data_IF_353014773454
#
_entry.id   IF_353014773454
#
_cell.length_a   1.000
_cell.length_b   1.000
_cell.length_c   1.000
_cell.angle_alpha   90.00
_cell.angle_beta   90.00
_cell.angle_gamma   90.00
#
_symmetry.space_group_name_H-M   'P 1'
#
loop_
_entity.id
_entity.type
_entity.pdbx_description
1 polymer ?
#
# COMPACT_ATOMS: atom_id res chain seq x y z
N UNK A 1 11.70 1.54 1.36
CA UNK A 1 12.77 2.46 1.10
C UNK A 1 14.30 1.30 1.71
N UNK A 2 15.30 1.89 0.99
CA UNK A 2 16.58 1.01 1.49
C UNK A 2 17.66 1.82 2.82
N UNK A 3 17.89 0.91 3.63
CA UNK A 3 18.30 1.03 4.64
C UNK A 3 20.23 0.61 4.05
N UNK A 4 20.51 1.69 4.78
CA UNK A 4 22.17 1.14 5.14
C UNK A 4 22.54 1.20 6.17
N UNK A 5 23.47 0.08 6.18
CA UNK A 5 23.96 -0.41 7.22
C UNK A 5 25.33 -0.55 7.20
N UNK A 6 26.27 -0.70 8.60
CA UNK A 6 27.54 -1.30 8.61
C UNK A 6 27.85 -1.95 9.22
N UNK A 7 28.46 -3.62 8.85
CA UNK A 7 28.96 -4.27 9.30
C UNK A 7 30.47 -3.78 10.31
N UNK A 8 30.72 -3.68 11.67
CA UNK A 8 31.90 -3.47 12.26
C UNK A 8 33.26 -4.43 11.87
N UNK A 9 32.32 -5.83 12.33
CA UNK A 9 33.36 -6.66 12.30
C UNK A 9 34.09 -7.48 10.78
N UNK A 10 33.27 -7.13 9.49
CA UNK A 10 33.54 -7.38 8.36
C UNK A 10 34.04 -5.94 8.05
N UNK A 11 33.87 -4.94 8.35
CA UNK A 11 33.85 -3.41 8.05
C UNK A 11 33.21 -3.63 6.68
N UNK A 12 31.90 -3.85 6.58
CA UNK A 12 31.34 -3.80 5.07
C UNK A 12 30.32 -2.45 5.26
N UNK A 13 29.91 -1.67 4.13
CA UNK A 13 28.95 -1.25 4.03
C UNK A 13 27.92 -1.83 3.07
N UNK A 14 26.86 -2.33 3.69
CA UNK A 14 25.83 -3.10 3.17
C UNK A 14 24.20 -2.15 2.82
N UNK A 15 23.68 -2.15 1.55
CA UNK A 15 22.44 -2.05 1.77
C UNK A 15 21.40 -3.13 1.56
N UNK A 16 20.03 -2.70 2.31
CA UNK A 16 19.13 -3.62 2.66
C UNK A 16 17.91 -3.42 2.20
N UNK A 17 16.92 -3.87 1.49
CA UNK A 17 15.74 -3.33 1.64
C UNK A 17 14.64 -4.52 1.44
N UNK A 18 13.37 -4.37 1.57
CA UNK A 18 11.83 -5.06 1.54
C UNK A 18 11.68 -5.46 0.07
N UNK A 19 10.99 -7.07 -0.12
CA UNK A 19 10.88 -7.39 -1.23
C UNK A 19 9.44 -7.72 -1.34
N UNK A 20 8.73 -7.59 -0.20
CA UNK A 20 7.10 -8.07 0.08
C UNK A 20 7.14 -9.56 0.59
N UNK A 21 8.12 -10.30 0.21
CA UNK A 21 8.36 -11.80 0.76
C UNK A 21 9.58 -12.06 1.73
N UNK A 22 10.03 -10.91 2.07
CA UNK A 22 11.38 -10.35 3.17
C UNK A 22 12.50 -9.24 2.77
N UNK A 23 13.64 -9.62 3.48
CA UNK A 23 14.65 -8.34 3.53
C UNK A 23 15.17 -8.88 2.54
N UNK A 24 16.22 -8.22 1.30
CA UNK A 24 17.49 -8.41 0.61
C UNK A 24 18.26 -7.59 1.08
N UNK A 25 19.71 -8.12 0.62
CA UNK A 25 20.88 -7.28 0.89
C UNK A 25 21.84 -7.31 -0.22
N UNK A 26 22.65 -6.40 -0.28
CA UNK A 26 23.84 -6.41 -1.10
C UNK A 26 25.23 -5.98 -0.30
N UNK A 27 25.89 -6.03 -1.00
CA UNK A 27 27.79 -5.37 -0.26
C UNK A 27 27.72 -4.26 -1.44
N UNK A 28 28.04 -3.33 -0.41
CA UNK A 28 27.94 -2.08 -1.33
C UNK A 28 30.02 -2.00 -1.59
N UNK A 29 30.50 -1.93 -0.49
CA UNK A 29 31.64 -1.75 -0.75
C UNK A 29 32.36 -2.44 0.81
N UNK A 30 33.42 -3.53 0.54
CA UNK A 30 34.28 -3.14 1.92
C UNK A 30 35.47 -2.21 2.46
N UNK A 31 35.51 -1.87 3.33
CA UNK A 31 36.21 -0.76 3.80
C UNK A 31 37.64 -1.17 4.70
N UNK A 32 38.81 -0.31 4.25
CA UNK A 32 39.95 -0.99 5.60
C UNK A 32 39.94 -0.69 6.55
N UNK A 33 40.58 -1.89 7.36
CA UNK A 33 40.75 -1.82 8.70
C UNK A 33 41.34 -0.74 8.99
N UNK A 34 40.15 0.04 10.52
CA UNK A 34 40.62 1.08 11.02
C UNK A 34 39.95 2.31 10.43
N UNK A 35 39.21 2.37 9.36
CA UNK A 35 38.36 3.22 9.11
C UNK A 35 36.93 3.24 10.07
N UNK A 36 36.98 4.86 10.40
CA UNK A 36 36.19 5.42 11.44
C UNK A 36 34.69 4.57 11.49
N UNK A 37 34.65 3.93 12.47
CA UNK A 37 32.83 3.48 12.38
C UNK A 37 32.06 4.50 12.61
N UNK A 38 32.10 5.28 13.04
CA UNK A 38 31.50 6.52 13.50
C UNK A 38 31.45 7.70 12.41
N UNK A 39 31.81 7.64 11.32
CA UNK A 39 31.90 8.17 9.85
C UNK A 39 31.58 7.29 8.93
N UNK A 40 31.28 6.02 9.21
CA UNK A 40 30.52 5.05 8.14
C UNK A 40 29.27 4.83 8.68
N UNK A 41 28.88 5.12 10.27
CA UNK A 41 27.29 5.06 9.93
C UNK A 41 26.45 5.94 10.03
N UNK A 42 27.50 7.69 9.86
CA UNK A 42 26.95 8.87 8.88
C UNK A 42 26.60 8.80 7.68
N UNK A 43 27.89 7.98 7.53
CA UNK A 43 27.23 7.82 6.03
C UNK A 43 26.32 6.99 5.21
N UNK A 44 26.11 5.99 6.11
CA UNK A 44 24.54 5.02 5.87
C UNK A 44 23.77 5.80 6.16
N UNK A 45 23.40 6.17 7.61
CA UNK A 45 22.25 7.11 7.75
C UNK A 45 22.26 7.84 6.87
N UNK A 46 22.69 8.70 6.20
CA UNK A 46 22.42 9.82 5.00
C UNK A 46 22.25 9.12 3.85
N UNK A 47 22.71 7.65 3.53
CA UNK A 47 22.61 7.33 2.15
C UNK A 47 20.65 6.72 2.52
N UNK A 48 20.80 6.28 3.75
CA UNK A 48 19.42 6.00 4.22
C UNK A 48 18.34 7.19 3.90
N UNK A 49 18.67 8.59 4.34
CA UNK A 49 18.01 9.54 3.85
C UNK A 49 17.77 9.88 2.51
N UNK A 50 18.62 10.05 1.54
CA UNK A 50 18.76 9.87 0.01
C UNK A 50 17.52 8.66 -0.24
N UNK A 51 17.71 7.77 0.30
CA UNK A 51 16.61 6.61 -0.66
C UNK A 51 15.67 7.23 -0.11
N UNK A 52 15.48 7.37 1.34
CA UNK A 52 13.84 7.84 1.69
C UNK A 52 13.87 9.01 0.90
N UNK A 53 14.28 10.18 0.80
CA UNK A 53 13.83 10.96 -0.11
C UNK A 53 13.81 10.61 -1.89
N UNK A 54 14.40 9.97 -2.08
CA UNK A 54 14.36 9.51 -3.77
C UNK A 54 12.75 8.84 -4.03
N UNK A 55 12.46 7.38 -2.75
CA UNK A 55 11.04 6.69 -2.61
C UNK A 55 9.64 7.79 -2.69
N UNK A 56 10.29 9.08 -1.71
CA UNK A 56 8.85 9.82 -1.21
C UNK A 56 8.64 10.24 -2.48
N UNK A 57 9.24 10.63 -3.72
CA UNK A 57 8.68 11.09 -5.19
C UNK A 57 7.84 10.03 -5.90
N UNK A 58 8.00 8.60 -5.14
CA UNK A 58 7.50 7.69 -5.70
C UNK A 58 5.74 7.72 -5.49
N UNK A 59 5.79 7.89 -3.74
CA UNK A 59 4.14 7.32 -3.01
C UNK A 59 4.03 8.53 -2.90
N UNK A 60 4.50 10.19 -3.12
CA UNK A 60 3.91 11.08 -3.50
C UNK A 60 4.34 11.91 -4.91
N UNK A 61 3.72 10.92 -5.69
CA UNK A 61 3.85 11.13 -7.27
C UNK A 61 3.08 12.37 -7.73
N UNK A 62 3.62 12.94 -9.07
CA UNK A 62 2.58 13.73 -9.22
C UNK A 62 0.89 14.17 -9.79
N UNK A 63 0.95 12.98 -10.27
CA UNK A 63 -0.85 12.39 -10.64
C UNK A 63 -1.60 12.72 -9.45
N UNK A 64 -0.84 12.55 -8.43
CA UNK A 64 -1.83 12.30 -7.12
C UNK A 64 -2.30 13.75 -6.73
N UNK A 65 -1.69 14.56 -7.38
CA UNK A 65 -1.57 16.06 -6.48
C UNK A 65 -3.26 16.69 -7.63
N UNK A 66 -3.32 17.48 -6.55
CA UNK A 66 -4.72 18.18 -6.57
C UNK A 66 -4.62 19.23 -7.88
N UNK A 67 -3.33 20.00 -8.21
CA UNK A 67 -3.15 21.16 -9.18
C UNK A 67 -1.13 21.21 -9.11
N UNK A 68 -1.72 21.59 -10.53
CA UNK A 68 -0.17 21.94 -11.02
C UNK A 68 0.15 23.21 -11.16
N UNK A 69 -0.46 24.18 -10.42
CA UNK A 69 -0.03 26.08 -10.70
C UNK A 69 1.15 26.05 -9.84
N UNK A 70 2.02 26.85 -10.64
CA UNK A 70 2.80 27.11 -9.74
C UNK A 70 3.27 27.62 -8.15
N UNK A 71 3.58 26.80 -7.29
CA UNK A 71 3.76 27.29 -5.67
C UNK A 71 3.42 26.17 -5.25
N UNK A 72 2.30 25.16 -5.96
CA UNK A 72 1.24 24.33 -5.38
C UNK A 72 2.39 22.98 -5.28
N UNK A 73 1.39 22.07 -4.46
CA UNK A 73 1.92 20.43 -4.10
C UNK A 73 2.65 19.69 -5.21
N UNK A 74 1.44 19.77 -6.38
CA UNK A 74 2.28 19.17 -7.78
C UNK A 74 2.99 19.80 -8.42
N UNK A 75 3.43 20.84 -8.50
CA UNK A 75 4.88 21.85 -8.78
C UNK A 75 5.46 21.12 -8.21
N UNK A 76 5.38 21.57 -6.60
CA UNK A 76 7.06 21.30 -5.96
C UNK A 76 7.13 19.67 -6.14
N UNK A 77 6.30 18.48 -6.57
CA UNK A 77 6.41 17.33 -6.48
C UNK A 77 7.13 17.01 -7.77
N UNK A 78 6.57 18.01 -8.80
CA UNK A 78 7.43 17.34 -9.80
C UNK A 78 8.82 18.36 -10.02
N UNK A 79 9.20 19.11 -9.42
CA UNK A 79 10.29 19.99 -9.26
C UNK A 79 11.40 18.49 -8.25
N UNK A 80 10.91 18.22 -7.11
CA UNK A 80 11.51 17.16 -6.61
C UNK A 80 11.84 16.09 -7.72
N UNK A 81 10.74 15.50 -8.71
CA UNK A 81 11.16 14.74 -9.24
C UNK A 81 12.28 14.91 -10.41
N UNK A 82 12.39 16.25 -10.95
CA UNK A 82 13.50 16.68 -12.24
C UNK A 82 14.44 16.56 -11.51
N UNK A 83 14.73 16.92 -10.03
CA UNK A 83 16.02 17.10 -9.49
C UNK A 83 17.21 16.04 -9.62
N UNK A 84 16.19 14.61 -9.66
CA UNK A 84 16.87 13.31 -9.81
C UNK A 84 18.29 13.48 -10.61
N UNK A 85 18.16 14.68 -11.85
CA UNK A 85 19.22 14.93 -12.75
C UNK A 85 20.70 15.72 -12.00
N UNK A 86 20.24 16.20 -10.66
CA UNK A 86 21.40 16.85 -10.00
C UNK A 86 21.70 16.51 -8.62
N UNK A 87 21.23 14.79 -8.49
CA UNK A 87 21.66 13.88 -7.41
C UNK A 87 23.46 13.27 -7.52
N UNK A 88 23.88 13.19 -8.81
CA UNK A 88 24.60 12.71 -9.05
C UNK A 88 25.88 13.98 -8.83
N UNK A 89 25.72 15.46 -9.55
CA UNK A 89 26.17 16.45 -9.80
C UNK A 89 26.52 16.62 -7.96
N UNK A 90 25.61 16.85 -7.30
CA UNK A 90 25.55 17.36 -5.61
C UNK A 90 26.33 16.11 -4.90
N UNK A 91 26.36 14.79 -5.43
CA UNK A 91 26.96 14.29 -4.68
C UNK A 91 28.65 14.38 -4.57
N UNK A 92 29.06 14.97 -6.02
CA UNK A 92 30.39 14.65 -6.56
C UNK A 92 30.88 16.28 -6.31
N UNK A 93 30.14 17.00 -6.09
CA UNK A 93 30.47 18.67 -6.09
C UNK A 93 29.76 19.28 -4.55
N UNK A 94 29.90 18.14 -3.73
CA UNK A 94 29.03 18.68 -2.54
C UNK A 94 29.13 20.08 -2.27
N UNK A 95 27.85 20.93 -1.80
CA UNK A 95 27.79 22.01 -1.07
C UNK A 95 28.82 22.49 0.10
N UNK A 96 30.09 22.95 0.42
CA UNK A 96 31.08 22.48 1.40
C UNK A 96 31.42 23.64 1.98
N UNK A 97 31.15 23.90 3.63
CA UNK A 97 31.23 24.80 4.61
C UNK A 97 32.56 26.38 3.55
N UNK A 98 31.51 27.50 3.82
CA UNK A 98 32.18 28.15 3.36
C UNK A 98 32.23 29.78 4.47
N UNK A 99 32.93 30.26 5.07
CA UNK A 99 33.21 31.17 6.18
C UNK A 99 32.14 30.95 7.53
N UNK A 100 32.34 29.90 7.84
CA UNK A 100 31.46 29.39 8.72
C UNK A 100 29.95 28.76 8.33
N UNK A 101 29.17 29.20 6.93
CA UNK A 101 28.02 28.78 6.93
C UNK A 101 28.07 27.83 5.63
N UNK A 102 27.03 27.18 5.48
CA UNK A 102 26.54 25.96 4.74
C UNK A 102 25.79 26.38 3.70
N UNK A 103 25.90 26.34 2.39
CA UNK A 103 24.58 26.30 1.40
C UNK A 103 23.58 25.07 1.47
N UNK A 104 22.59 25.49 1.97
CA UNK A 104 21.54 24.28 2.19
C UNK A 104 20.46 24.06 0.66
N UNK A 105 20.33 22.70 -0.24
CA UNK A 105 19.17 23.02 -0.96
C UNK A 105 17.45 22.86 -0.49
N UNK A 106 16.63 23.39 -1.26
CA UNK A 106 15.76 23.11 -0.78
C UNK A 106 14.94 22.45 -0.64
N UNK A 107 15.80 21.21 -2.15
CA UNK A 107 15.29 19.76 -2.34
C UNK A 107 15.47 18.81 -1.28
N UNK A 108 14.32 18.65 -0.56
CA UNK A 108 15.48 17.06 0.29
C UNK A 108 16.47 16.32 -0.37
N UNK A 109 15.89 15.52 -1.48
CA UNK A 109 16.65 15.04 -2.50
C UNK A 109 18.60 15.27 -2.72
N UNK A 110 18.47 16.62 -2.87
CA UNK A 110 19.72 17.46 -3.47
C UNK A 110 20.28 17.65 -2.64
N UNK A 111 19.59 18.05 -0.82
CA UNK A 111 20.17 17.77 0.06
C UNK A 111 20.84 16.87 0.42
N UNK A 112 20.34 16.15 0.72
CA UNK A 112 20.76 14.91 0.81
C UNK A 112 21.93 14.39 0.41
N UNK A 113 22.11 14.25 -1.05
CA UNK A 113 22.68 14.14 -2.00
C UNK A 113 24.19 14.99 -1.66
N UNK A 114 23.94 16.02 -1.36
CA UNK A 114 25.30 17.06 -0.66
C UNK A 114 25.74 16.60 0.25
N UNK A 115 24.71 15.89 1.55
CA UNK A 115 25.28 15.36 2.91
C UNK A 115 26.20 13.99 2.24
N UNK A 116 25.81 13.27 1.61
CA UNK A 116 26.71 12.28 1.00
C UNK A 116 27.66 13.12 0.52
N UNK A 117 28.07 13.23 -0.13
CA UNK A 117 29.12 13.77 -1.24
C UNK A 117 30.08 14.26 0.33
N UNK A 118 29.76 15.10 0.96
CA UNK A 118 30.59 16.06 2.24
C UNK A 118 30.86 14.50 2.78
N UNK A 119 29.96 13.34 3.14
CA UNK A 119 30.61 12.46 4.24
C UNK A 119 31.62 11.42 3.53
N UNK A 120 31.49 11.58 2.13
CA UNK A 120 32.44 10.52 1.41
C UNK A 120 33.76 11.21 0.94
N UNK A 121 34.08 12.97 1.04
CA UNK A 121 34.79 13.54 1.31
C UNK A 121 35.63 13.58 2.77
N UNK A 122 35.00 13.87 3.89
CA UNK A 122 35.38 13.25 4.77
C UNK A 122 35.97 12.14 5.40
N UNK A 123 35.58 11.10 4.48
CA UNK A 123 36.03 9.41 4.54
C UNK A 123 37.75 9.88 3.75
N UNK A 124 37.48 9.89 2.61
CA UNK A 124 38.85 10.24 1.44
C UNK A 124 39.14 8.59 1.15
N UNK A 125 38.35 8.45 0.94
CA UNK A 125 38.55 6.65 0.54
C UNK A 125 37.82 6.75 -0.98
N UNK A 126 38.78 6.88 -2.18
CA UNK A 126 37.81 6.75 -3.44
C UNK A 126 37.01 5.51 -4.14
N UNK A 127 37.82 4.17 -3.34
CA UNK A 127 37.39 3.04 -3.75
C UNK A 127 35.06 3.00 -3.40
N UNK A 128 35.60 3.42 -2.27
CA UNK A 128 33.90 3.62 -1.36
C UNK A 128 33.33 4.45 -1.90
N UNK A 129 33.92 5.60 -2.36
CA UNK A 129 32.76 6.95 -3.02
C UNK A 129 32.66 6.72 -4.37
N UNK A 130 33.61 5.45 -5.44
CA UNK A 130 32.98 5.13 -7.02
C UNK A 130 31.61 4.23 -6.55
N UNK A 131 32.27 3.21 -5.55
CA UNK A 131 30.72 2.41 -4.99
C UNK A 131 29.58 2.92 -4.62
N UNK A 132 29.76 3.85 -3.60
CA UNK A 132 28.58 4.33 -3.39
C UNK A 132 27.98 5.33 -4.67
N UNK A 133 28.33 6.28 -5.05
CA UNK A 133 28.17 6.43 -6.51
C UNK A 133 27.46 5.73 -7.39
N UNK A 134 27.99 4.74 -8.10
CA UNK A 134 27.47 3.61 -8.28
C UNK A 134 25.87 2.98 -7.82
N UNK A 135 26.45 2.88 -6.42
CA UNK A 135 24.76 1.97 -6.02
C UNK A 135 23.65 2.97 -5.78
N UNK A 136 24.02 4.43 -5.41
CA UNK A 136 23.02 5.98 -5.66
C UNK A 136 22.50 5.98 -6.92
N UNK A 137 23.47 5.16 -8.28
CA UNK A 137 22.59 5.68 -9.52
C UNK A 137 21.91 4.14 -9.49
N UNK A 138 21.54 3.18 -9.29
CA UNK A 138 21.50 1.89 -8.64
C UNK A 138 19.53 2.22 -8.03
N UNK A 139 19.90 3.12 -7.23
CA UNK A 139 18.76 3.36 -5.85
C UNK A 139 17.79 4.61 -7.21
N UNK A 140 18.30 5.34 -7.60
CA UNK A 140 17.58 6.05 -8.75
C UNK A 140 16.79 5.94 -9.39
N UNK A 141 17.50 4.74 -9.96
CA UNK A 141 17.16 3.85 -11.63
C UNK A 141 15.55 2.76 -10.90
N UNK A 142 16.01 2.25 -9.26
CA UNK A 142 14.86 1.62 -9.25
C UNK A 142 13.52 2.26 -8.72
N UNK A 143 13.59 3.26 -8.23
CA UNK A 143 12.08 4.36 -8.42
C UNK A 143 11.77 4.71 -9.81
N UNK A 144 12.78 5.01 -10.93
CA UNK A 144 11.99 5.01 -12.06
C UNK A 144 11.60 3.79 -12.64
N UNK A 145 11.85 2.63 -12.46
CA UNK A 145 11.70 1.33 -12.74
C UNK A 145 10.54 0.77 -12.26
N UNK A 146 10.02 1.49 -11.11
CA UNK A 146 8.62 1.24 -10.04
C UNK A 146 8.04 2.17 -10.64
N UNK A 147 8.18 3.33 -11.31
CA UNK A 147 7.34 3.85 -11.60
C UNK A 147 6.54 3.63 -12.87
N UNK A 148 7.21 2.62 -13.41
CA UNK A 148 6.85 2.23 -15.01
C UNK A 148 6.18 1.28 -14.94
N UNK A 149 6.66 0.56 -13.33
CA UNK A 149 5.71 -0.76 -13.44
C UNK A 149 6.36 -2.00 -13.46
N UNK A 150 7.87 -2.23 -13.48
CA UNK A 150 8.78 -2.63 -13.50
C UNK A 150 9.37 -2.55 -11.87
N UNK A 151 8.54 -3.83 -11.37
CA UNK A 151 8.99 -4.17 -9.77
C UNK A 151 10.21 -4.99 -9.72
N UNK A 152 10.81 -5.01 -10.52
CA UNK A 152 12.39 -6.26 -10.36
C UNK A 152 13.50 -5.86 -10.06
N UNK A 153 13.72 -6.69 -9.25
CA UNK A 153 15.38 -6.15 -7.96
C UNK A 153 15.15 -5.65 -7.17
N UNK A 154 15.95 -4.17 -7.06
CA UNK A 154 15.76 -2.99 -6.25
C UNK A 154 14.40 -2.55 -6.36
N UNK A 155 13.58 -2.19 -7.49
CA UNK A 155 12.48 -1.76 -7.48
C UNK A 155 11.26 -2.23 -7.23
N UNK A 156 11.42 -3.57 -6.42
CA UNK A 156 10.78 -4.25 -5.74
C UNK A 156 10.45 -3.74 -4.33
N UNK A 157 10.75 -2.93 -3.45
CA UNK A 157 10.38 -1.89 -2.56
C UNK A 157 8.97 -1.01 -2.19
N UNK A 158 8.57 -0.88 -3.72
CA UNK A 158 7.51 -0.13 -4.21
C UNK A 158 6.23 -1.30 -3.57
N UNK A 159 6.20 -2.48 -3.42
CA UNK A 159 5.33 -3.80 -2.68
C UNK A 159 4.98 -3.25 -1.59
N UNK A 160 6.10 -2.31 -1.21
CA UNK A 160 5.43 -2.16 0.44
C UNK A 160 5.66 -0.87 0.93
N UNK A 161 5.16 -0.27 -0.24
CA UNK A 161 5.08 1.59 -0.39
C UNK A 161 3.31 1.54 -0.60
N UNK A 162 3.01 3.03 -0.18
CA UNK A 162 1.63 3.64 -0.46
C UNK A 162 1.98 4.39 -1.72
N UNK A 163 1.33 4.55 -2.50
CA UNK A 163 1.36 5.56 -3.42
C UNK A 163 0.22 5.96 -3.50
N UNK A 164 0.22 7.65 -3.58
CA UNK A 164 -1.45 8.02 -4.06
C UNK A 164 -2.06 8.09 -5.18
N UNK A 165 -1.51 7.20 -6.65
CA UNK A 165 -2.05 7.25 -7.62
C UNK A 165 -1.78 5.80 -7.52
N UNK A 166 -2.64 5.08 -8.69
CA UNK A 166 -2.22 4.06 -9.27
C UNK A 166 -1.74 3.22 -10.62
N UNK A 167 -0.64 2.86 -11.14
CA UNK A 167 -0.43 2.49 -12.91
C UNK A 167 -1.73 1.70 -13.27
N UNK A 168 -2.36 2.27 -14.05
CA UNK A 168 -3.14 1.67 -15.12
C UNK A 168 -2.94 -0.04 -15.38
N UNK A 169 -0.89 0.36 -15.75
CA UNK A 169 -0.72 -1.39 -16.26
C UNK A 169 -0.23 -2.21 -15.19
N UNK A 170 -0.40 -1.62 -13.63
CA UNK A 170 -0.40 -2.29 -12.47
C UNK A 170 -2.10 -2.72 -12.39
N UNK A 171 -2.63 -1.97 -12.38
CA UNK A 171 -4.50 -2.63 -11.99
C UNK A 171 -4.54 -3.25 -13.17
N UNK A 172 -4.33 -3.40 -14.49
CA UNK A 172 -4.34 -4.24 -15.36
C UNK A 172 -3.98 -5.74 -15.20
N UNK A 173 -2.20 -5.88 -14.39
CA UNK A 173 -1.92 -6.82 -13.83
C UNK A 173 -2.74 -7.42 -12.18
N UNK A 174 -2.97 -6.60 -11.93
CA UNK A 174 -3.61 -6.94 -10.95
C UNK A 174 -5.23 -7.74 -10.64
N UNK A 175 -5.56 -7.26 -11.82
CA UNK A 175 -6.85 -7.54 -11.99
C UNK A 175 -6.56 -8.72 -12.94
N UNK A 176 -5.89 -9.56 -13.46
CA UNK A 176 -5.76 -10.75 -14.22
C UNK A 176 -5.38 -11.24 -12.93
N UNK A 177 -4.36 -11.15 -11.86
CA UNK A 177 -4.04 -12.20 -10.48
C UNK A 177 -5.37 -12.52 -9.78
N UNK A 178 -6.61 -11.71 -9.62
CA UNK A 178 -7.61 -11.89 -9.26
C UNK A 178 -8.74 -12.48 -10.26
N UNK A 179 -8.30 -12.24 -11.32
CA UNK A 179 -9.68 -13.38 -12.20
C UNK A 179 -9.27 -14.61 -11.66
N UNK A 180 -7.89 -14.98 -11.78
CA UNK A 180 -7.75 -16.21 -11.79
C UNK A 180 -7.80 -17.13 -10.47
N UNK A 181 -7.87 -15.94 -9.19
CA UNK A 181 -8.15 -16.49 -7.92
C UNK A 181 -8.52 -15.13 -7.31
N UNK A 182 -9.96 -14.82 -7.06
CA UNK A 182 -10.34 -13.30 -6.66
C UNK A 182 -10.32 -13.65 -5.21
N UNK A 183 -10.03 -14.73 -4.11
CA UNK A 183 -9.99 -14.76 -3.40
C UNK A 183 -8.04 -14.46 -2.75
N UNK A 184 -7.18 -13.85 -3.65
CA UNK A 184 -6.19 -13.43 -3.53
C UNK A 184 -4.77 -14.11 -3.77
N UNK A 185 -4.04 -14.20 -4.35
CA UNK A 185 -2.58 -14.53 -4.55
C UNK A 185 -1.29 -14.10 -3.60
N UNK A 186 -0.52 -14.56 -3.10
CA UNK A 186 0.75 -14.09 -2.82
C UNK A 186 1.31 -12.84 -3.50
N UNK A 187 1.54 -13.19 -5.10
CA UNK A 187 1.94 -12.42 -5.69
C UNK A 187 1.16 -10.90 -6.20
N UNK A 188 -0.03 -10.73 -5.21
CA UNK A 188 -0.80 -9.06 -5.28
C UNK A 188 0.07 -8.65 -3.87
N UNK A 189 0.31 -8.65 -3.48
CA UNK A 189 0.98 -8.33 -1.98
C UNK A 189 3.15 -8.52 -2.39
N UNK A 190 3.42 -9.24 -3.57
CA UNK A 190 4.90 -9.16 -4.11
C UNK A 190 4.76 -8.71 -5.04
N UNK A 191 4.18 -8.77 -6.27
CA UNK A 191 4.57 -8.75 -7.62
C UNK A 191 3.94 -7.33 -8.54
N UNK A 192 2.92 -6.63 -7.87
CA UNK A 192 2.47 -5.36 -8.15
C UNK A 192 1.86 -4.34 -7.20
N UNK A 193 1.80 -3.29 -7.69
CA UNK A 193 1.63 -2.09 -6.75
C UNK A 193 0.62 -2.28 -6.07
N UNK A 194 0.74 -2.18 -4.13
CA UNK A 194 -0.34 -2.20 -4.00
C UNK A 194 -1.83 -1.19 -3.67
N UNK A 195 -1.30 0.05 -4.13
CA UNK A 195 -2.49 0.62 -4.85
C UNK A 195 -3.06 -0.12 -5.64
N UNK A 196 -2.28 -0.27 -6.53
CA UNK A 196 -3.33 -0.33 -8.15
C UNK A 196 -3.63 -2.24 -8.05
N UNK A 197 -3.17 -2.98 -6.97
CA UNK A 197 -3.79 -4.09 -6.57
C UNK A 197 -5.02 -4.21 -5.37
N UNK A 198 -5.14 -2.86 -4.30
CA UNK A 198 -6.39 -2.56 -4.00
C UNK A 198 -7.43 -1.87 -4.81
N UNK A 199 -7.13 -1.35 -6.22
CA UNK A 199 -8.28 -0.84 -7.34
C UNK A 199 -8.66 -1.88 -7.84
N UNK A 200 -7.90 -2.98 -7.92
CA UNK A 200 -8.23 -4.19 -8.80
C UNK A 200 -9.45 -4.92 -8.06
N UNK A 201 -9.34 -4.89 -6.55
CA UNK A 201 -9.68 -5.75 -5.36
C UNK A 201 -11.03 -5.05 -4.93
N UNK A 202 -10.78 -3.73 -4.79
CA UNK A 202 -12.31 -2.85 -4.66
C UNK A 202 -13.51 -3.58 -6.32
N UNK A 203 -12.65 -3.19 -7.02
CA UNK A 203 -13.56 -3.77 -8.33
C UNK A 203 -14.10 -5.21 -8.14
N UNK A 204 -13.41 -6.28 -7.60
CA UNK A 204 -13.57 -7.56 -7.83
C UNK A 204 -14.35 -7.76 -6.32
N UNK A 205 -14.81 -6.82 -5.33
CA UNK A 205 -15.02 -6.70 -3.77
C UNK A 205 -16.89 -6.52 -4.71
N UNK A 206 -17.06 -5.10 -5.40
CA UNK A 206 -18.11 -4.75 -5.71
C UNK A 206 -19.02 -5.98 -6.43
N UNK A 207 -18.16 -6.44 -7.86
CA UNK A 207 -18.51 -8.02 -7.96
C UNK A 207 -19.01 -9.14 -7.51
N UNK A 208 -18.31 -9.54 -6.19
CA UNK A 208 -18.44 -10.40 -5.43
C UNK A 208 -19.94 -9.86 -4.06
N UNK A 209 -19.97 -8.46 -4.19
CA UNK A 209 -21.29 -8.24 -3.27
C UNK A 209 -22.47 -8.08 -4.14
N UNK A 210 -22.91 -7.80 -5.06
CA UNK A 210 -23.25 -7.64 -6.12
C UNK A 210 -24.20 -8.91 -6.74
N UNK A 211 -23.25 -9.91 -6.78
CA UNK A 211 -23.68 -11.30 -6.97
C UNK A 211 -24.45 -12.20 -5.79
N UNK A 212 -23.89 -12.09 -4.28
CA UNK A 212 -24.76 -12.21 -3.42
C UNK A 212 -25.48 -11.32 -2.86
N UNK A 213 -25.82 -10.17 -3.35
CA UNK A 213 -27.04 -9.00 -3.31
C UNK A 213 -27.85 -10.12 -4.02
N UNK A 214 -28.12 -10.22 -4.89
CA UNK A 214 -29.02 -11.10 -5.97
C UNK A 214 -29.39 -12.24 -5.10
N UNK A 215 -28.35 -13.09 -4.58
CA UNK A 215 -29.18 -14.44 -4.09
C UNK A 215 -29.45 -13.95 -2.32
N UNK A 216 -29.25 -13.58 -1.63
CA UNK A 216 -29.48 -13.12 -0.38
C UNK A 216 -30.66 -11.88 -0.19
N UNK A 217 -30.91 -11.61 -0.92
CA UNK A 217 -31.67 -9.83 -1.26
C UNK A 217 -31.62 -8.41 -0.28
N UNK A 218 -30.01 -9.16 0.49
CA UNK A 218 -28.79 -7.64 1.25
C UNK A 218 -29.05 -7.02 0.40
N UNK A 219 -29.17 -6.14 0.86
CA UNK A 219 -28.60 -4.43 0.17
C UNK A 219 -27.03 -4.68 -0.42
N UNK A 220 -26.37 -4.16 -1.34
CA UNK A 220 -24.91 -4.64 -2.14
C UNK A 220 -23.83 -3.70 -0.59
N UNK A 221 -24.57 -2.70 0.09
CA UNK A 221 -23.25 -2.07 1.34
C UNK A 221 -23.49 -2.88 2.11
N UNK A 222 -24.63 -3.62 2.75
CA UNK A 222 -24.86 -4.45 4.25
C UNK A 222 -24.19 -5.72 3.77
N UNK A 223 -23.78 -6.52 2.51
CA UNK A 223 -23.01 -8.03 2.71
C UNK A 223 -22.25 -8.14 3.46
N UNK A 224 -20.71 -7.60 2.94
CA UNK A 224 -19.82 -7.41 4.05
C UNK A 224 -20.01 -7.52 5.80
N UNK A 225 -20.91 -6.28 6.37
CA UNK A 225 -21.42 -6.32 7.38
C UNK A 225 -22.65 -7.27 7.68
N UNK A 226 -23.50 -8.03 6.99
CA UNK A 226 -23.79 -9.30 7.50
C UNK A 226 -23.20 -10.73 7.39
N UNK A 227 -22.21 -10.20 6.53
CA UNK A 227 -21.07 -11.47 6.47
C UNK A 227 -20.08 -11.34 8.15
N UNK A 228 -19.99 -10.79 8.69
CA UNK A 228 -19.59 -10.44 10.03
C UNK A 228 -20.18 -11.25 11.07
N UNK A 229 -21.63 -11.44 10.92
CA UNK A 229 -22.30 -12.13 11.53
C UNK A 229 -21.93 -13.38 12.20
N UNK A 230 -21.28 -13.85 11.11
CA UNK A 230 -20.90 -15.34 10.28
C UNK A 230 -19.71 -16.07 11.21
N UNK A 231 -18.57 -14.37 10.51
CA UNK A 231 -17.24 -14.96 11.07
C UNK A 231 -16.89 -13.22 11.06
N UNK A 232 -15.81 -13.37 12.29
CA UNK A 232 -15.42 -12.13 12.42
C UNK A 232 -14.41 -11.02 11.64
N UNK A 233 -15.13 -10.19 10.53
CA UNK A 233 -14.48 -9.68 9.46
C UNK A 233 -14.32 -8.03 9.86
N UNK A 234 -12.79 -7.21 8.86
CA UNK A 234 -12.48 -5.79 8.76
C UNK A 234 -14.26 -5.63 7.89
N UNK A 235 -14.63 -5.26 8.54
CA UNK A 235 -16.25 -4.95 7.29
C UNK A 235 -16.28 -3.28 7.30
N UNK A 236 -15.55 -2.66 8.13
CA UNK A 236 -15.77 -1.25 7.87
C UNK A 236 -15.53 -0.52 6.81
N UNK A 237 -14.18 -0.85 6.69
CA UNK A 237 -13.48 -0.54 5.07
C UNK A 237 -14.09 -0.85 3.95
N UNK A 238 -14.07 -2.31 3.91
CA UNK A 238 -15.23 -2.90 2.94
C UNK A 238 -16.67 -2.33 2.24
N UNK A 239 -17.24 -2.11 3.39
CA UNK A 239 -18.69 -1.10 3.26
C UNK A 239 -18.43 0.11 3.23
N UNK A 240 -17.39 0.57 3.31
CA UNK A 240 -17.48 2.25 2.92
C UNK A 240 -16.83 2.30 1.49
N UNK A 241 -16.27 1.40 1.39
CA UNK A 241 -15.66 1.55 -0.25
C UNK A 241 -17.09 0.61 -0.94
N UNK A 242 -17.61 -0.09 -1.16
CA UNK A 242 -18.94 -0.28 -1.70
C UNK A 242 -19.90 1.03 -1.49
N UNK A 243 -19.94 1.59 -0.64
CA UNK A 243 -20.88 2.83 -0.06
C UNK A 243 -20.41 3.42 -1.12
N UNK A 244 -19.17 4.30 -1.79
CA UNK A 244 -18.59 4.93 -2.44
C UNK A 244 -19.11 4.52 -4.09
N UNK A 245 -18.82 2.87 -4.12
CA UNK A 245 -19.50 2.56 -5.34
C UNK A 245 -20.74 2.58 -5.79
N UNK A 246 -21.19 2.43 -4.73
CA UNK A 246 -22.84 2.51 -5.03
C UNK A 246 -23.08 4.04 -5.34
N UNK A 247 -22.64 4.78 -4.66
CA UNK A 247 -22.93 6.22 -4.98
C UNK A 247 -22.46 6.79 -6.68
N UNK A 248 -21.76 5.97 -7.15
CA UNK A 248 -21.41 6.14 -8.80
C UNK A 248 -19.90 6.46 -8.87
N UNK A 249 -18.99 6.33 -8.04
CA UNK A 249 -17.78 6.36 -7.72
C UNK A 249 -16.63 5.06 -8.60
N UNK A 250 -15.66 5.42 -9.15
CA UNK A 250 -14.99 4.43 -9.80
C UNK A 250 -14.11 3.92 -8.64
N UNK A 251 -13.60 2.27 -9.39
CA UNK A 251 -12.51 1.95 -8.17
C UNK A 251 -11.58 2.68 -7.75
N UNK A 252 -11.25 3.21 -8.99
CA UNK A 252 -9.86 4.08 -9.07
C UNK A 252 -9.83 5.23 -7.79
N UNK A 253 -11.16 6.42 -8.34
CA UNK A 253 -10.90 7.47 -7.98
C UNK A 253 -11.12 7.10 -6.12
N UNK A 254 -11.85 5.86 -5.52
CA UNK A 254 -12.28 5.42 -4.42
C UNK A 254 -11.13 5.25 -3.22
N UNK A 255 -10.47 3.91 -4.11
CA UNK A 255 -8.85 3.70 -3.53
C UNK A 255 -7.82 5.03 -3.32
N UNK A 256 -7.67 5.33 -4.76
CA UNK A 256 -6.56 6.62 -4.64
C UNK A 256 -7.28 7.69 -3.82
N UNK A 257 -8.40 8.46 -3.70
CA UNK A 257 -8.91 9.03 -2.72
C UNK A 257 -8.60 8.56 -1.24
N UNK A 258 -8.72 7.35 -0.51
CA UNK A 258 -9.00 7.10 1.00
C UNK A 258 -7.64 6.44 0.85
N UNK A 259 -6.51 6.28 0.14
CA UNK A 259 -5.26 5.99 0.32
C UNK A 259 -4.48 7.44 0.48
N UNK A 260 -4.46 8.37 -0.69
CA UNK A 260 -4.27 10.01 -0.43
C UNK A 260 -4.46 10.60 0.82
N UNK A 261 -5.76 10.42 1.38
CA UNK A 261 -6.34 10.81 2.56
C UNK A 261 -5.57 10.11 3.65
N UNK A 262 -5.34 8.56 3.82
CA UNK A 262 -4.46 8.20 5.04
C UNK A 262 -2.84 8.64 4.79
N UNK A 263 -2.36 8.50 3.76
CA UNK A 263 -0.82 8.86 3.53
C UNK A 263 -1.01 11.31 4.17
N UNK A 264 -1.75 11.68 3.72
CA UNK A 264 -1.76 12.86 4.15
C UNK A 264 -1.83 12.94 6.46
N UNK A 265 -2.83 12.14 6.31
CA UNK A 265 -2.46 12.05 7.83
C UNK A 265 -1.59 11.10 8.76
N UNK A 266 -0.95 10.42 7.99
CA UNK A 266 0.62 9.63 8.33
C UNK A 266 1.45 11.16 8.03
N UNK A 267 1.70 12.11 7.54
CA UNK A 267 2.24 13.16 6.54
C UNK A 267 2.10 14.58 8.16
N UNK A 268 1.14 14.09 9.39
CA UNK A 268 0.34 14.86 10.24
C UNK A 268 -0.54 15.63 9.64
N UNK A 269 -1.00 15.73 8.47
CA UNK A 269 -2.04 16.78 8.11
C UNK A 269 -3.36 16.22 8.33
N UNK A 270 -4.28 17.27 8.62
CA UNK A 270 -5.91 17.33 9.05
C UNK A 270 -6.56 16.94 7.99
N UNK A 271 -6.88 16.38 6.82
CA UNK A 271 -7.26 16.42 5.85
C UNK A 271 -8.92 17.83 5.68
N UNK A 272 -10.01 16.73 6.46
CA UNK A 272 -10.97 17.37 6.93
C UNK A 272 -11.36 18.04 8.30
N UNK A 273 -10.79 19.03 8.51
CA UNK A 273 -11.20 19.31 9.99
C UNK A 273 -12.73 19.99 10.37
N UNK A 274 -13.61 19.97 9.55
CA UNK A 274 -14.88 20.06 9.33
C UNK A 274 -15.48 18.76 10.46
N UNK A 275 -14.99 17.63 8.72
CA UNK A 275 -16.10 16.38 8.71
C UNK A 275 -15.20 15.32 10.64
N UNK A 276 -14.06 15.83 10.63
CA UNK A 276 -13.53 15.36 12.33
C UNK A 276 -14.30 16.44 13.42
N UNK A 277 -15.02 17.49 13.45
CA UNK A 277 -15.60 17.76 14.16
C UNK A 277 -16.72 17.54 14.72
N UNK A 278 -17.76 16.88 13.13
CA UNK A 278 -18.89 16.55 12.95
C UNK A 278 -18.73 14.76 13.79
N UNK A 279 -17.76 14.04 13.47
CA UNK A 279 -17.20 12.70 14.29
C UNK A 279 -17.24 13.06 15.95
N UNK A 280 -16.52 14.12 15.98
CA UNK A 280 -15.97 14.25 17.26
C UNK A 280 -17.61 14.97 18.25
N UNK A 281 -18.37 15.44 17.56
CA UNK A 281 -20.05 15.94 18.62
C UNK A 281 -20.23 14.90 18.03
N UNK A 282 -20.54 13.71 17.37
CA UNK A 282 -21.10 12.64 17.49
C UNK A 282 -21.08 11.24 18.36
N UNK A 283 -19.39 11.39 18.96
CA UNK A 283 -18.53 10.67 19.78
C UNK A 283 -19.13 11.63 20.92
N UNK A 284 -19.35 12.42 21.01
CA UNK A 284 -19.59 13.37 22.25
C UNK A 284 -20.97 12.94 22.75
N UNK A 285 -22.17 12.88 21.76
CA UNK A 285 -23.50 12.45 22.07
C UNK A 285 -23.70 10.83 22.17
N UNK A 286 -22.63 10.26 21.71
CA UNK A 286 -23.04 8.64 22.32
C UNK A 286 -22.59 8.65 23.48
N UNK A 287 -21.40 9.21 24.03
CA UNK A 287 -20.72 9.13 25.20
C UNK A 287 -21.75 9.37 26.17
N UNK A 288 -22.44 10.48 25.68
CA UNK A 288 -23.60 11.37 26.94
C UNK A 288 -24.80 10.40 26.51
N UNK A 289 -25.10 9.27 26.32
CA UNK A 289 -26.18 8.37 25.90
C UNK A 289 -25.43 6.80 26.49
N UNK A 290 -24.44 6.95 26.89
CA UNK A 290 -23.82 5.50 27.07
C UNK A 290 -22.91 5.98 28.57
N UNK A 291 -23.73 6.29 29.68
CA UNK A 291 -22.88 6.63 31.20
C UNK A 291 -22.04 5.59 31.39
N UNK A 292 -22.67 3.89 31.23
CA UNK A 292 -21.92 3.06 32.11
C UNK A 292 -21.51 1.87 31.52
N UNK A 293 -21.19 1.78 30.36
CA UNK A 293 -20.23 0.81 29.34
C UNK A 293 -19.30 1.62 29.03
N UNK A 294 -18.06 1.08 29.29
CA UNK A 294 -16.53 1.88 28.89
C UNK A 294 -16.15 0.90 27.69
N UNK A 295 -16.94 1.35 26.24
CA UNK A 295 -16.74 1.31 25.04
C UNK A 295 -15.93 2.02 24.32
N UNK A 296 -14.61 1.93 24.74
CA UNK A 296 -13.67 2.67 24.07
C UNK A 296 -14.31 3.27 22.66
N UNK A 297 -14.86 4.47 22.47
CA UNK A 297 -15.18 4.95 21.10
C UNK A 297 -14.13 5.41 20.14
N UNK A 298 -12.81 4.64 19.68
CA UNK A 298 -11.78 4.64 19.37
C UNK A 298 -12.44 5.83 18.15
N UNK A 299 -12.34 7.41 17.96
CA UNK A 299 -12.15 8.30 17.08
C UNK A 299 -10.69 7.67 16.34
N UNK A 300 -11.18 7.38 14.58
CA UNK A 300 -9.42 7.14 13.79
C UNK A 300 -9.62 8.57 12.90
N UNK A 301 -8.74 9.26 12.72
CA UNK A 301 -8.75 10.22 11.56
C UNK A 301 -8.79 9.74 10.16
N UNK A 302 -9.03 7.91 9.77
CA UNK A 302 -9.04 7.35 8.70
C UNK A 302 -9.34 6.29 9.14
N UNK A 303 -10.16 5.71 7.97
CA UNK A 303 -10.13 4.03 7.94
C UNK A 303 -9.14 2.86 8.05
N UNK A 304 -7.50 3.45 7.43
CA UNK A 304 -7.01 2.69 6.73
C UNK A 304 -5.80 3.09 7.97
N UNK A 305 -4.53 1.67 8.07
CA UNK A 305 -3.64 2.28 8.93
C UNK A 305 -2.63 3.12 7.71
N UNK A 306 -2.25 4.48 8.27
CA UNK A 306 -1.78 5.41 7.67
C UNK A 306 -0.32 5.03 7.52
N UNK A 307 -0.11 4.38 8.54
CA UNK A 307 1.63 3.56 7.74
C UNK A 307 1.93 2.98 6.87
N UNK A 308 1.18 1.71 6.62
CA UNK A 308 0.87 1.44 4.76
C UNK A 308 -0.90 1.15 4.27
N UNK A 309 -1.49 2.21 4.28
CA UNK A 309 -2.62 2.43 3.64
C UNK A 309 -3.34 1.67 2.89
N UNK A 310 -2.52 1.89 1.29
CA UNK A 310 -3.10 0.82 0.18
C UNK A 310 -2.72 -0.72 0.31
N UNK A 311 -1.70 -1.31 1.27
CA UNK A 311 -1.61 -2.58 1.49
C UNK A 311 -2.84 -3.44 2.73
N UNK A 312 -3.13 -2.43 3.37
CA UNK A 312 -4.11 -2.39 4.78
C UNK A 312 -5.66 -2.31 3.84
N UNK A 313 -5.82 -1.90 2.54
CA UNK A 313 -6.90 -1.39 2.38
C UNK A 313 -7.38 -2.93 1.43
N UNK A 314 -5.87 -3.26 0.77
CA UNK A 314 -6.09 -4.52 -0.03
C UNK A 314 -6.10 -6.07 1.09
N UNK A 315 -5.55 -5.66 1.76
CA UNK A 315 -5.90 -6.58 2.96
C UNK A 315 -7.50 -6.95 3.31
N UNK A 316 -7.95 -5.56 3.47
CA UNK A 316 -9.60 -5.65 4.16
C UNK A 316 -10.63 -6.03 2.88
N UNK A 317 -10.22 -5.62 1.83
CA UNK A 317 -10.89 -5.73 0.79
C UNK A 317 -10.76 -7.03 -0.31
N UNK A 318 -9.71 -8.18 -0.08
CA UNK A 318 -9.72 -9.41 0.15
C UNK A 318 -10.64 -10.39 0.75
N UNK A 319 -10.32 -9.83 2.33
CA UNK A 319 -11.17 -10.63 3.28
C UNK A 319 -12.74 -10.35 3.20
N UNK A 320 -12.70 -9.10 2.25
CA UNK A 320 -14.31 -8.36 1.82
C UNK A 320 -14.82 -9.70 0.89
N UNK A 321 -13.82 -10.04 0.15
CA UNK A 321 -14.62 -10.74 -0.84
C UNK A 321 -14.70 -12.38 -0.31
N UNK A 322 -13.88 -12.55 0.83
CA UNK A 322 -13.85 -13.70 1.15
C UNK A 322 -15.30 -13.43 2.25
N UNK A 323 -15.83 -12.66 2.75
CA UNK A 323 -17.07 -12.64 3.26
C UNK A 323 -17.96 -12.63 2.69
N UNK A 324 -18.37 -12.08 1.47
CA UNK A 324 -19.05 -12.38 0.21
C UNK A 324 -19.64 -13.77 0.19
N UNK A 325 -18.33 -14.69 0.08
CA UNK A 325 -18.50 -15.59 -0.25
C UNK A 325 -18.96 -16.62 1.10
N UNK A 326 -18.70 -16.33 2.57
CA UNK A 326 -19.45 -16.97 3.72
C UNK A 326 -20.89 -16.94 3.83
N UNK A 327 -21.54 -15.80 3.43
CA UNK A 327 -22.91 -15.06 3.09
C UNK A 327 -22.93 -15.90 2.23
N UNK A 328 -22.74 -15.89 0.79
CA UNK A 328 -23.21 -16.80 -0.21
C UNK A 328 -23.55 -18.34 0.14
N UNK A 329 -22.39 -18.77 1.02
CA UNK A 329 -22.42 -20.65 1.38
C UNK A 329 -23.54 -20.51 2.24
N UNK A 330 -24.11 -19.58 3.24
CA UNK A 330 -24.88 -19.86 4.29
C UNK A 330 -26.33 -19.42 3.62
N UNK A 331 -26.35 -18.99 2.81
CA UNK A 331 -27.87 -18.67 1.72
C UNK A 331 -28.01 -20.07 0.78
N UNK A 332 -27.12 -20.28 -0.03
CA UNK A 332 -26.91 -21.46 -0.56
C UNK A 332 -27.36 -23.06 0.10
N UNK A 333 -27.32 -23.07 1.27
CA UNK A 333 -26.93 -24.34 2.62
C UNK A 333 -28.43 -24.28 3.10
N UNK A 334 -28.62 -22.55 3.43
CA UNK A 334 -29.97 -22.68 4.07
C UNK A 334 -31.44 -22.66 3.29
N UNK A 335 -31.23 -23.37 1.77
CA UNK A 335 -32.22 -23.45 1.00
C UNK A 335 -33.09 -24.85 0.84
N UNK A 336 -32.35 -25.72 1.67
CA UNK A 336 -32.17 -27.17 1.92
C UNK A 336 -33.09 -27.46 2.66
N UNK A 337 -33.57 -26.83 3.96
CA UNK A 337 -34.43 -27.30 4.77
C UNK A 337 -35.51 -26.41 5.22
N UNK A 338 -36.57 -26.72 4.45
CA UNK A 338 -38.11 -26.82 4.85
C UNK A 338 -38.89 -28.10 4.42
N UNK A 339 -38.50 -28.86 3.67
CA UNK A 339 -39.23 -30.06 3.89
C UNK A 339 -38.68 -31.38 4.59
N UNK A 340 -39.92 -31.28 5.83
CA UNK A 340 -39.83 -32.09 7.27
C UNK A 340 -39.85 -33.33 6.47
N UNK A 341 -38.72 -34.38 6.24
CA UNK A 341 -38.66 -35.64 6.61
C UNK A 341 -37.32 -36.01 7.23
N UNK A 342 -37.98 -35.77 9.07
CA UNK A 342 -37.44 -36.57 10.18
C UNK A 342 -37.52 -38.43 9.43
N UNK A 343 -36.07 -38.56 9.07
CA UNK A 343 -35.32 -40.35 9.36
C UNK A 343 -33.52 -40.14 8.65
N UNK A 344 -32.83 -40.67 9.41
CA UNK A 344 -31.48 -40.86 8.98
C UNK A 344 -30.28 -39.82 9.09
N UNK A 345 -29.71 -39.59 10.28
CA UNK A 345 -28.44 -38.72 10.55
C UNK A 345 -27.48 -39.82 9.61
N UNK A 346 -27.51 -39.94 8.41
CA UNK A 346 -26.67 -39.86 7.74
C UNK A 346 -25.05 -39.18 8.26
N UNK A 347 -24.26 -39.55 8.65
CA UNK A 347 -22.62 -39.08 8.78
C UNK A 347 -22.27 -38.98 7.68
N UNK A 348 -22.84 -37.74 7.07
CA UNK A 348 -22.25 -37.08 6.12
C UNK A 348 -20.50 -37.44 6.23
N UNK A 349 -20.03 -38.41 4.93
CA UNK A 349 -18.97 -38.91 5.19
C UNK A 349 -18.04 -37.49 4.95
N UNK A 350 -16.89 -36.93 5.79
CA UNK A 350 -16.17 -35.25 5.67
C UNK A 350 -16.22 -35.21 4.35
N UNK A 351 -15.50 -36.20 3.81
CA UNK A 351 -15.02 -36.14 2.32
C UNK A 351 -16.22 -35.89 0.87
N UNK A 352 -17.42 -35.92 1.48
CA UNK A 352 -18.73 -35.46 1.01
C UNK A 352 -19.45 -33.95 1.26
N UNK A 353 -18.65 -33.64 2.82
CA UNK A 353 -18.97 -32.16 2.88
C UNK A 353 -18.18 -30.96 2.16
N UNK A 354 -16.59 -31.67 2.69
CA UNK A 354 -15.80 -31.02 1.70
C UNK A 354 -15.78 -30.63 -0.17
N UNK A 355 -16.64 -32.33 -0.85
CA UNK A 355 -17.10 -31.95 -2.02
C UNK A 355 -17.96 -30.79 -2.38
N UNK A 356 -19.10 -30.78 -1.97
CA UNK A 356 -20.11 -29.84 -1.66
C UNK A 356 -19.41 -28.59 -1.64
N UNK A 357 -18.57 -28.29 -0.66
CA UNK A 357 -18.13 -26.78 -0.64
C UNK A 357 -17.27 -26.33 -1.33
N UNK A 358 -16.71 -27.25 -1.85
CA UNK A 358 -15.74 -26.72 -2.95
C UNK A 358 -16.52 -26.81 -4.45
N UNK A 359 -17.61 -27.00 -4.66
CA UNK A 359 -18.72 -26.93 -5.84
C UNK A 359 -19.45 -25.11 -5.68
N UNK A 360 -20.08 -25.73 -4.13
CA UNK A 360 -20.40 -23.74 -3.76
C UNK A 360 -19.24 -22.89 -4.16
N UNK A 361 -18.02 -22.94 -3.58
CA UNK A 361 -17.13 -22.22 -4.23
C UNK A 361 -17.19 -21.87 -5.83
N UNK A 362 -16.74 -22.96 -6.16
CA UNK A 362 -16.57 -23.32 -7.78
C UNK A 362 -17.40 -22.11 -8.85
N UNK A 363 -18.42 -22.19 -8.21
CA UNK A 363 -19.95 -22.00 -8.61
C UNK A 363 -20.39 -20.17 -8.24
N UNK A 364 -19.57 -19.81 -6.85
CA UNK A 364 -19.76 -18.23 -6.78
C UNK A 364 -18.46 -17.84 -7.78
N UNK A 365 -17.46 -18.79 -7.10
CA UNK A 365 -16.35 -17.86 -8.12
C UNK A 365 -17.02 -17.46 -9.76
N UNK A 366 -17.32 -18.30 -10.31
CA UNK A 366 -17.61 -18.43 -11.80
C UNK A 366 -18.58 -16.90 -11.69
N UNK A 367 -20.00 -16.72 -10.94
CA UNK A 367 -20.82 -15.70 -10.79
C UNK A 367 -19.99 -14.54 -10.55
N UNK A 368 -18.73 -14.09 -10.07
CA UNK A 368 -17.97 -13.23 -9.40
C UNK A 368 -17.21 -12.69 -11.20
N UNK A 369 -16.80 -14.11 -11.27
CA UNK A 369 -15.86 -13.53 -12.61
C UNK A 369 -17.21 -12.81 -13.53
N UNK A 370 -18.40 -13.33 -13.57
CA UNK A 370 -18.95 -13.05 -14.94
C UNK A 370 -19.53 -11.80 -14.36
N UNK A 371 -20.08 -11.41 -12.87
CA UNK A 371 -20.38 -10.15 -12.31
C UNK A 371 -19.39 -8.87 -13.32
N UNK A 372 -17.74 -9.61 -12.81
CA UNK A 372 -17.08 -8.43 -13.06
C UNK A 372 -16.64 -8.14 -14.30
N UNK A 373 -17.13 -9.15 -14.94
CA UNK A 373 -16.65 -8.54 -16.62
C UNK A 373 -17.42 -8.01 -17.08
N UNK A 374 -18.99 -7.38 -16.67
CA UNK A 374 -19.72 -6.75 -16.87
C UNK A 374 -19.49 -5.22 -16.61
N UNK A 375 -19.00 -5.15 -15.49
CA UNK A 375 -18.40 -4.02 -14.90
C UNK A 375 -16.96 -3.78 -15.10
N UNK A 376 -16.57 -4.25 -15.95
CA UNK A 376 -14.96 -4.15 -16.65
C UNK A 376 -14.56 -2.61 -16.66
N UNK A 377 -15.28 -1.90 -17.65
CA UNK A 377 -15.56 -0.31 -17.91
C UNK A 377 -15.55 0.19 -16.86
N UNK A 378 -15.66 0.10 -15.46
CA UNK A 378 -15.48 0.70 -14.13
C UNK A 378 -14.33 0.82 -13.94
N UNK A 379 -13.35 -0.46 -13.96
CA UNK A 379 -12.06 -0.53 -13.78
C UNK A 379 -11.04 0.64 -14.35
N UNK A 380 -10.83 0.98 -15.24
CA UNK A 380 -10.57 2.02 -16.00
C UNK A 380 -10.29 3.84 -16.10
#
# INVERSE_FOLDING_TARGET
MTRYCVDPVRHELIASWGSGEGDLATLIAAVPAGTDTGALSRLASVLTQLSSAAWHTYTHSVGGADSLEPDSEGWHRERERKAFEEVAQAVATPHLPQGGSITVSYSPLVENANRVGRALLALGLPELTAAVRTDIAAELAAVEAAELGDLTGRAQQAVLLSREDASPVQVAAADRLLHANPFGSAALFSDVDPTAAAVAAAHWLYAAAEAVSEVSGQALTDVVREADNIEALPYETPTLVLELLDAGASPYDVVTGLVRHALRVADGVLPDPAAFREQLEEAEELLAEYTDDEEETDLRLTPLDPKRPSRDLLEDLITGIQGCWLLHDAYEDGDEDEEEEEDEHEDLDDAQAEQQQQHSREAFLALVRATAAQHHDRLI
#
